data_IF_889402961092
#
_entry.id   IF_889402961092
#
_cell.length_a   1.000
_cell.length_b   1.000
_cell.length_c   1.000
_cell.angle_alpha   90.00
_cell.angle_beta   90.00
_cell.angle_gamma   90.00
#
_symmetry.space_group_name_H-M   'P 1'
#
loop_
_entity.id
_entity.type
_entity.pdbx_description
1 polymer ?
#
# COMPACT_ATOMS: atom_id res chain seq x y z
N UNK A 1 -11.45 -0.10 -8.42
CA UNK A 1 -10.73 -1.49 -8.32
C UNK A 1 -11.39 -2.11 -9.54
N UNK A 2 -10.07 -2.88 -10.23
CA UNK A 2 -9.57 -3.46 -11.49
C UNK A 2 -10.30 -4.62 -11.61
N UNK A 3 -11.83 -5.00 -12.17
CA UNK A 3 -12.46 -6.27 -12.20
C UNK A 3 -12.21 -7.20 -13.40
N UNK A 4 -12.19 -8.41 -13.50
CA UNK A 4 -12.08 -9.24 -14.46
C UNK A 4 -13.20 -9.60 -15.49
N UNK A 5 -13.20 -9.47 -16.33
CA UNK A 5 -14.30 -9.26 -17.95
C UNK A 5 -15.52 -10.23 -17.11
N UNK A 6 -15.13 -11.45 -16.68
CA UNK A 6 -15.66 -13.05 -16.22
C UNK A 6 -15.90 -12.63 -14.67
N UNK A 7 -16.30 -13.82 -14.10
CA UNK A 7 -16.69 -14.17 -12.78
C UNK A 7 -15.07 -14.16 -12.03
N UNK A 8 -15.36 -13.18 -11.10
CA UNK A 8 -14.47 -12.83 -9.76
C UNK A 8 -14.00 -14.51 -8.90
N UNK A 9 -12.89 -14.64 -9.31
CA UNK A 9 -11.91 -16.06 -8.59
C UNK A 9 -11.45 -15.46 -6.92
N UNK A 10 -11.41 -14.70 -6.80
CA UNK A 10 -10.33 -14.26 -6.21
C UNK A 10 -10.15 -12.60 -5.52
N UNK A 11 -9.66 -11.66 -4.76
CA UNK A 11 -9.47 -10.51 -4.84
C UNK A 11 -7.98 -10.50 -4.14
N UNK A 12 -7.67 -9.25 -4.87
CA UNK A 12 -6.15 -8.77 -4.15
C UNK A 12 -6.12 -7.29 -4.03
N UNK A 13 -5.97 -6.95 -2.72
CA UNK A 13 -5.27 -5.28 -2.62
C UNK A 13 -3.96 -5.23 -2.82
N UNK A 14 -3.43 -4.09 -3.49
CA UNK A 14 -2.18 -3.71 -3.63
C UNK A 14 -1.97 -2.06 -3.12
N UNK A 15 -0.85 -2.23 -2.11
CA UNK A 15 -0.03 -1.06 -1.14
C UNK A 15 0.70 -0.81 -2.29
N UNK A 16 1.02 0.19 -2.86
CA UNK A 16 1.96 1.01 -3.40
C UNK A 16 3.01 1.97 -2.24
N UNK A 17 4.06 2.06 -3.24
CA UNK A 17 5.35 2.95 -2.29
C UNK A 17 4.96 4.07 -1.73
N UNK A 18 5.58 4.51 -0.33
CA UNK A 18 4.99 5.77 0.05
C UNK A 18 5.49 6.69 -0.80
N UNK A 19 4.81 7.93 -0.89
CA UNK A 19 5.16 9.08 -1.85
C UNK A 19 4.68 8.62 -3.28
N UNK A 20 4.51 7.49 -3.39
CA UNK A 20 3.79 7.04 -4.96
C UNK A 20 2.05 7.19 -4.92
N UNK A 21 1.67 7.49 -6.03
CA UNK A 21 0.27 6.96 -6.41
C UNK A 21 -0.17 5.38 -6.85
N UNK A 22 -1.07 5.04 -6.56
CA UNK A 22 -1.96 3.80 -7.34
C UNK A 22 -1.73 3.45 -8.37
N UNK A 23 -1.08 4.94 -9.23
CA UNK A 23 -1.13 4.47 -10.80
C UNK A 23 0.12 4.50 -11.29
N UNK A 24 1.17 4.38 -10.60
CA UNK A 24 2.26 3.60 -10.87
C UNK A 24 2.10 2.66 -11.91
N UNK A 25 2.91 2.41 -13.09
CA UNK A 25 2.66 1.84 -14.30
C UNK A 25 2.63 0.09 -13.80
N UNK A 26 3.85 -0.15 -12.45
CA UNK A 26 3.93 -1.46 -12.41
C UNK A 26 2.73 -2.02 -11.59
N UNK A 27 2.02 -0.90 -10.87
CA UNK A 27 0.62 -1.52 -9.96
C UNK A 27 -0.30 -1.76 -10.89
N UNK A 28 -0.16 -0.82 -12.16
CA UNK A 28 -1.18 -0.61 -13.30
C UNK A 28 -1.40 -1.83 -13.55
N UNK A 29 -0.13 -2.16 -14.41
CA UNK A 29 0.33 -3.60 -15.27
C UNK A 29 -0.10 -4.73 -14.55
N UNK A 30 0.44 -5.09 -12.81
CA UNK A 30 0.16 -5.92 -12.13
C UNK A 30 -1.65 -6.34 -12.04
N UNK A 31 -2.25 -4.70 -11.83
CA UNK A 31 -3.14 -5.00 -11.32
C UNK A 31 -4.56 -5.83 -12.55
N UNK A 32 -3.92 -5.31 -14.26
CA UNK A 32 -4.84 -5.11 -15.44
C UNK A 32 -4.79 -7.32 -15.15
N UNK A 33 -2.89 -7.42 -15.18
CA UNK A 33 -2.62 -9.42 -15.79
C UNK A 33 -3.51 -9.89 -14.84
N UNK A 34 -3.80 -9.54 -13.30
CA UNK A 34 -4.20 -10.21 -12.35
C UNK A 34 -5.82 -9.95 -12.78
N UNK A 35 -6.91 -9.28 -12.94
CA UNK A 35 -7.69 -9.31 -13.47
C UNK A 35 -8.44 -10.23 -14.65
N UNK A 36 -7.00 -10.48 -15.81
CA UNK A 36 -7.27 -11.28 -17.19
C UNK A 36 -6.93 -12.43 -16.47
N UNK A 37 -6.23 -12.68 -14.94
CA UNK A 37 -6.37 -13.87 -14.56
C UNK A 37 -7.93 -14.38 -14.04
N UNK A 38 -8.91 -13.33 -13.44
CA UNK A 38 -10.10 -13.26 -12.93
C UNK A 38 -10.24 -12.83 -11.45
N UNK A 39 -8.80 -12.20 -11.28
CA UNK A 39 -8.37 -11.84 -9.98
C UNK A 39 -8.82 -10.04 -9.76
N UNK A 40 -10.16 -9.88 -8.87
CA UNK A 40 -10.51 -8.45 -8.65
C UNK A 40 -8.97 -7.83 -8.01
N UNK A 41 -8.64 -6.95 -8.43
CA UNK A 41 -7.55 -6.08 -7.50
C UNK A 41 -8.13 -4.89 -7.39
N UNK A 42 -8.17 -4.23 -5.90
CA UNK A 42 -8.16 -2.91 -5.29
C UNK A 42 -6.66 -2.24 -4.97
N UNK A 43 -6.48 -0.90 -6.25
CA UNK A 43 -5.87 0.03 -5.64
C UNK A 43 -6.24 0.66 -5.38
N UNK A 44 -5.71 1.56 -3.93
CA UNK A 44 -5.85 2.89 -3.64
C UNK A 44 -4.96 3.85 -2.95
N UNK A 45 -5.30 4.97 -3.25
CA UNK A 45 -3.97 5.72 -2.34
C UNK A 45 -3.92 6.00 -0.71
N UNK A 46 -2.99 5.74 -0.05
CA UNK A 46 -2.98 5.82 1.86
C UNK A 46 -3.45 7.67 1.52
N UNK A 47 -3.85 7.65 2.66
CA UNK A 47 -4.59 9.30 3.41
C UNK A 47 -3.38 10.58 3.06
N UNK A 48 -3.47 11.59 2.76
CA UNK A 48 -3.03 12.37 2.22
C UNK A 48 -1.57 12.13 0.90
N UNK A 49 -2.09 11.24 -0.16
CA UNK A 49 -1.08 10.82 -1.10
C UNK A 49 -2.42 10.73 -2.31
N UNK A 50 -1.90 10.86 -3.50
CA UNK A 50 -2.91 11.03 -4.67
C UNK A 50 -3.94 11.54 -4.55
N UNK A 51 -5.04 10.83 -4.98
CA UNK A 51 -6.63 11.06 -4.93
C UNK A 51 -6.70 10.91 -3.85
N UNK A 52 -6.68 11.00 -2.59
CA UNK A 52 -7.04 10.25 -1.23
C UNK A 52 -7.08 11.74 -0.11
N UNK A 53 -7.84 12.28 0.51
CA UNK A 53 -8.13 13.07 1.09
C UNK A 53 -7.00 12.94 2.65
N UNK A 54 -7.36 14.09 2.85
CA UNK A 54 -6.34 14.12 4.29
C UNK A 54 -4.73 14.91 4.02
N UNK A 55 -4.15 15.13 5.01
CA UNK A 55 -2.31 15.99 4.86
C UNK A 55 -1.43 14.63 5.50
N UNK A 56 -0.70 14.69 3.59
CA UNK A 56 0.75 13.26 4.14
C UNK A 56 1.31 13.32 5.58
N UNK A 57 1.72 14.88 5.86
CA UNK A 57 2.32 15.38 7.06
C UNK A 57 2.02 14.72 8.45
N UNK A 58 0.09 13.94 8.57
CA UNK A 58 -0.30 13.80 9.51
C UNK A 58 -0.29 11.89 9.72
N UNK A 59 0.34 11.46 8.67
CA UNK A 59 0.07 10.20 8.12
C UNK A 59 1.41 9.44 9.10
N UNK A 60 1.49 8.59 8.98
CA UNK A 60 2.00 7.67 9.98
C UNK A 60 1.89 6.24 9.34
N UNK A 61 3.03 5.15 9.69
CA UNK A 61 3.21 3.78 9.56
C UNK A 61 1.91 3.15 9.75
N UNK A 62 1.12 3.58 11.00
CA UNK A 62 -0.22 2.88 11.55
C UNK A 62 -0.84 3.25 10.92
N UNK A 63 -1.20 4.58 10.72
CA UNK A 63 -2.38 4.92 9.82
C UNK A 63 -2.52 4.43 8.24
N UNK A 64 -1.31 4.27 7.99
CA UNK A 64 -1.40 3.70 6.66
C UNK A 64 -1.73 2.13 6.60
N UNK A 65 -1.30 1.26 7.94
CA UNK A 65 -1.87 -0.42 8.25
C UNK A 65 -3.55 0.10 8.29
N UNK A 66 -4.00 1.19 8.47
CA UNK A 66 -5.16 1.10 9.28
C UNK A 66 -5.80 1.41 7.78
N UNK A 67 -5.16 2.45 6.97
CA UNK A 67 -5.59 2.22 5.52
C UNK A 67 -6.06 1.11 4.59
N UNK A 68 -5.04 0.53 4.93
CA UNK A 68 -5.13 -0.63 4.13
C UNK A 68 -5.98 -1.53 4.30
N UNK A 69 -6.52 -1.97 5.67
CA UNK A 69 -7.60 -2.12 6.34
C UNK A 69 -8.80 -1.83 5.95
N UNK A 70 -9.22 -0.69 6.22
CA UNK A 70 -10.34 -0.03 5.32
C UNK A 70 -10.65 -0.93 3.74
N UNK A 71 -9.47 -0.42 2.97
CA UNK A 71 -9.60 -0.84 1.60
C UNK A 71 -9.94 -1.89 1.46
N UNK A 72 -9.04 -3.18 2.23
CA UNK A 72 -9.82 -4.70 2.62
C UNK A 72 -10.93 -5.03 2.96
N UNK A 73 -11.52 -4.04 3.89
CA UNK A 73 -12.84 -4.59 3.97
C UNK A 73 -14.11 -3.62 3.22
N UNK A 74 -13.62 -2.19 2.49
CA UNK A 74 -14.64 -1.82 1.55
C UNK A 74 -14.19 -3.31 0.20
N UNK A 75 -13.00 -3.64 -0.06
CA UNK A 75 -13.37 -4.74 -1.00
C UNK A 75 -14.18 -5.92 -0.83
N UNK A 76 -14.25 -6.30 0.58
CA UNK A 76 -14.93 -7.72 1.25
C UNK A 76 -16.05 -7.12 0.74
N UNK A 77 -16.89 -6.06 1.59
CA UNK A 77 -18.26 -5.57 1.64
C UNK A 77 -19.02 -5.43 -0.06
N UNK A 78 -17.97 -4.89 -0.86
CA UNK A 78 -18.52 -4.53 -2.06
C UNK A 78 -18.69 -5.83 -3.36
N UNK A 79 -17.47 -6.81 -3.40
CA UNK A 79 -17.32 -8.03 -4.47
C UNK A 79 -16.65 -9.02 -3.56
N UNK A 80 -15.53 -9.39 -3.19
CA UNK A 80 -15.30 -10.89 -2.21
C UNK A 80 -14.22 -9.93 -1.82
N UNK A 81 -14.08 -11.02 -0.19
CA UNK A 81 -12.85 -10.56 0.85
C UNK A 81 -11.32 -10.75 0.20
N UNK A 82 -10.52 -10.26 0.18
CA UNK A 82 -9.07 -10.20 -0.63
C UNK A 82 -8.45 -11.56 0.32
N UNK A 83 -8.10 -12.76 -0.83
CA UNK A 83 -7.51 -13.53 -0.61
C UNK A 83 -5.66 -13.38 -0.59
N UNK A 84 -5.89 -11.97 -1.30
CA UNK A 84 -4.01 -11.84 -1.69
C UNK A 84 -3.73 -10.30 -1.21
N UNK A 85 -2.61 -10.00 -0.07
CA UNK A 85 -2.12 -8.58 0.04
C UNK A 85 -0.79 -8.77 -0.98
N UNK A 86 -0.46 -7.38 -2.10
CA UNK A 86 0.42 -7.12 -2.75
C UNK A 86 0.90 -5.64 -2.37
N UNK A 87 2.54 -5.78 -1.59
CA UNK A 87 2.99 -4.27 -1.19
C UNK A 87 4.35 -4.35 -1.85
N UNK A 88 4.31 -2.74 -2.47
CA UNK A 88 5.41 -2.71 -3.35
C UNK A 88 6.41 -1.17 -2.27
N UNK A 89 7.51 -1.57 -2.06
CA UNK A 89 8.62 -0.67 -1.05
C UNK A 89 7.43 -0.40 0.44
N UNK A 90 7.87 0.31 0.83
CA UNK A 90 6.94 0.66 2.02
C UNK A 90 5.60 -0.21 2.16
N UNK A 91 4.88 -0.28 1.19
CA UNK A 91 3.66 -0.70 0.88
C UNK A 91 3.65 -2.47 1.50
N UNK A 92 5.12 -3.02 1.31
CA UNK A 92 5.36 -3.94 1.28
C UNK A 92 5.36 -4.51 2.40
N UNK A 93 6.11 -3.21 3.37
CA UNK A 93 6.19 -3.73 5.09
C UNK A 93 4.71 -3.49 5.79
N UNK A 94 3.67 -2.71 4.85
CA UNK A 94 2.33 -2.29 5.42
C UNK A 94 1.49 -3.38 4.84
N UNK A 95 1.79 -4.25 4.10
CA UNK A 95 1.08 -5.40 3.89
C UNK A 95 0.97 -6.85 4.64
N UNK A 96 2.59 -6.46 5.60
CA UNK A 96 3.26 -7.55 6.14
C UNK A 96 2.83 -7.21 7.86
N UNK A 97 2.52 -5.99 7.53
CA UNK A 97 1.72 -5.47 9.39
C UNK A 97 -0.05 -6.06 9.19
N UNK A 98 -0.36 -5.59 7.97
CA UNK A 98 -1.72 -5.71 8.18
C UNK A 98 -2.49 -7.01 8.20
N UNK A 99 -1.41 -7.78 7.42
CA UNK A 99 -1.44 -9.12 7.24
C UNK A 99 -2.24 -10.10 8.39
N UNK A 100 -1.62 -9.94 9.59
CA UNK A 100 -2.83 -10.62 10.94
C UNK A 100 -4.02 -10.26 11.27
N UNK A 101 -4.69 -9.28 11.10
CA UNK A 101 -5.74 -8.66 11.40
C UNK A 101 -6.82 -8.89 10.48
N UNK A 102 -6.40 -9.74 8.87
CA UNK A 102 -7.47 -10.06 7.72
C UNK A 102 -7.36 -11.02 7.35
N UNK A 103 -8.06 -12.22 8.25
CA UNK A 103 -8.75 -13.53 8.49
C UNK A 103 -8.67 -14.13 6.93
N UNK A 104 -9.16 -13.00 5.59
CA UNK A 104 -9.32 -13.47 4.44
C UNK A 104 -7.77 -14.03 3.70
N UNK A 105 -7.20 -13.36 4.08
CA UNK A 105 -5.86 -13.52 3.37
C UNK A 105 -5.24 -15.00 3.63
N UNK A 106 -4.60 -15.19 2.09
CA UNK A 106 -3.66 -16.59 1.97
C UNK A 106 -2.86 -16.79 2.03
N UNK A 107 -2.30 -15.47 1.33
CA UNK A 107 -0.49 -15.29 0.45
C UNK A 107 -0.56 -13.71 0.36
N UNK A 108 0.51 -13.36 1.16
CA UNK A 108 1.48 -12.59 0.71
C UNK A 108 2.60 -11.51 0.01
N UNK A 109 2.30 -10.63 -1.00
CA UNK A 109 3.55 -10.59 -1.74
C UNK A 109 3.93 -9.46 -1.57
N UNK A 110 5.71 -9.32 -1.46
CA UNK A 110 6.58 -7.59 -1.42
C UNK A 110 7.22 -7.84 -2.41
N UNK A 111 7.00 -6.67 -2.84
CA UNK A 111 8.07 -6.00 -3.96
C UNK A 111 8.86 -5.37 -3.57
N UNK A 112 10.34 -5.11 -3.66
CA UNK A 112 11.18 -4.13 -2.88
C UNK A 112 11.20 -4.05 -1.41
N UNK A 113 10.02 -4.51 -0.19
CA UNK A 113 9.86 -4.33 0.60
C UNK A 113 11.18 -4.13 1.81
N UNK A 114 11.76 -2.69 2.23
CA UNK A 114 12.70 -2.58 3.62
C UNK A 114 12.40 -3.90 4.69
N UNK A 115 13.31 -4.15 4.66
CA UNK A 115 13.75 -5.36 5.73
C UNK A 115 13.63 -4.90 7.48
N UNK A 116 14.07 -3.21 7.39
CA UNK A 116 14.18 -2.76 8.70
C UNK A 116 13.40 -1.17 8.28
N UNK A 117 13.32 -0.36 9.72
CA UNK A 117 12.80 1.00 9.89
C UNK A 117 14.16 1.93 9.67
N UNK A 118 15.41 1.32 10.14
CA UNK A 118 16.60 1.69 9.39
C UNK A 118 17.26 1.81 7.98
N UNK A 119 16.20 0.93 7.43
CA UNK A 119 16.82 1.01 5.63
C UNK A 119 16.37 2.20 5.72
N UNK A 120 14.89 2.88 5.75
CA UNK A 120 14.04 3.52 5.70
C UNK A 120 15.05 5.17 5.64
N UNK A 121 15.62 5.34 7.16
CA UNK A 121 16.41 6.25 7.40
C UNK A 121 17.06 6.44 6.96
N UNK A 122 17.84 5.44 6.16
CA UNK A 122 19.06 5.73 5.13
C UNK A 122 18.67 6.06 4.06
N UNK A 123 17.60 6.36 3.62
CA UNK A 123 17.17 6.87 2.46
C UNK A 123 16.71 8.52 2.76
N UNK A 124 16.97 8.92 3.91
CA UNK A 124 16.03 10.40 4.23
C UNK A 124 17.75 10.76 4.99
N UNK A 125 18.68 10.46 4.46
CA UNK A 125 19.70 10.74 5.46
C UNK A 125 20.60 11.95 5.28
N UNK A 126 19.67 12.67 4.10
CA UNK A 126 19.61 14.37 3.79
C UNK A 126 18.60 15.08 4.96
N UNK A 127 19.18 15.91 6.17
CA UNK A 127 18.72 16.90 6.73
C UNK A 127 18.36 16.37 8.15
N UNK A 128 18.86 15.11 8.85
CA UNK A 128 18.95 14.68 10.03
C UNK A 128 19.28 15.33 11.32
N UNK A 129 20.54 16.47 11.02
CA UNK A 129 20.59 17.44 12.18
C UNK A 129 19.69 18.92 12.12
N UNK A 130 19.25 18.85 10.79
CA UNK A 130 18.05 19.71 10.93
C UNK A 130 16.54 19.57 11.69
N UNK A 131 16.40 18.15 11.28
CA UNK A 131 15.20 17.59 12.02
C UNK A 131 16.06 17.42 13.72
N UNK A 132 16.60 17.09 13.94
CA UNK A 132 17.48 17.18 15.33
C UNK A 132 17.12 18.36 16.40
N UNK A 133 17.34 19.37 15.12
CA UNK A 133 17.41 20.59 15.60
C UNK A 133 15.61 21.31 15.52
N UNK A 134 15.18 21.30 14.93
CA UNK A 134 13.99 22.17 14.83
C UNK A 134 12.73 20.95 14.87
N UNK A 135 12.76 19.68 14.81
CA UNK A 135 11.72 18.67 14.97
C UNK A 135 11.10 18.49 13.33
N UNK A 136 11.61 18.92 12.27
CA UNK A 136 11.07 18.95 11.04
C UNK A 136 12.68 19.05 10.11
N UNK A 137 12.47 18.56 8.93
CA UNK A 137 13.67 18.70 7.60
C UNK A 137 13.31 18.51 6.68
N UNK A 138 13.73 19.15 5.36
CA UNK A 138 13.35 19.10 4.27
C UNK A 138 14.61 18.03 3.32
N UNK A 139 13.71 17.26 2.79
CA UNK A 139 14.33 16.05 2.29
C UNK A 139 13.94 15.85 0.25
N UNK A 140 14.75 15.52 -0.21
CA UNK A 140 14.99 15.18 -1.48
C UNK A 140 14.31 13.76 -2.07
N UNK A 141 13.18 13.77 -2.44
CA UNK A 141 12.79 12.52 -2.68
C UNK A 141 12.93 12.18 -3.72
#
# INVERSE_FOLDING_TARGET
VELPAGPIRGAAVFAHCFTCSSDVAAAARISVALAEAGIAVMRFDFTGLGASEGEFADTNFSTNVADLVAAADYLSEHYEAPGLLIGHSLGGAAVLAAAPELTSVRAVVTIGAPSEPTHVEALLTDGLDELEANGEATVDV
#
